data_IF_785013969333
#
_entry.id   IF_785013969333
#
_cell.length_a   1.000
_cell.length_b   1.000
_cell.length_c   1.000
_cell.angle_alpha   90.00
_cell.angle_beta   90.00
_cell.angle_gamma   90.00
#
_symmetry.space_group_name_H-M   'P 1'
#
loop_
_entity.id
_entity.type
_entity.pdbx_description
1 polymer ?
#
# COMPACT_ATOMS: atom_id res chain seq x y z
N UNK A 1 -10.64 -11.41 4.78
CA UNK A 1 -10.87 -10.95 3.77
C UNK A 1 -12.03 -9.23 3.29
N UNK A 2 -13.11 -9.78 3.61
CA UNK A 2 -14.19 -9.15 3.34
C UNK A 2 -14.09 -7.85 4.32
N UNK A 3 -13.94 -8.13 5.63
CA UNK A 3 -13.89 -6.81 6.63
C UNK A 3 -12.21 -6.11 6.20
N UNK A 4 -11.35 -6.24 5.71
CA UNK A 4 -10.04 -5.74 5.47
C UNK A 4 -10.64 -4.73 4.13
N UNK A 5 -10.68 -5.30 3.36
CA UNK A 5 -11.39 -4.52 1.70
C UNK A 5 -12.34 -2.80 2.34
N UNK A 6 -13.15 -3.59 2.97
CA UNK A 6 -14.27 -2.37 3.62
C UNK A 6 -13.23 -1.78 4.61
N UNK A 7 -12.78 -1.49 5.49
CA UNK A 7 -11.89 -1.19 6.13
C UNK A 7 -11.35 -0.10 5.66
N UNK A 8 -9.90 -0.63 4.89
CA UNK A 8 -9.46 -0.18 3.58
C UNK A 8 -10.16 1.21 2.80
N UNK A 9 -11.30 0.64 2.49
CA UNK A 9 -12.52 1.39 1.87
C UNK A 9 -12.69 2.75 2.70
N UNK A 10 -12.69 2.62 3.70
CA UNK A 10 -13.86 3.23 5.06
C UNK A 10 -12.22 4.22 5.15
N UNK A 11 -11.46 4.14 5.42
CA UNK A 11 -10.21 4.57 6.32
C UNK A 11 -9.17 5.58 5.38
N UNK A 12 -9.17 4.96 4.48
CA UNK A 12 -8.27 5.76 3.11
C UNK A 12 -9.27 6.77 2.19
N UNK A 13 -10.68 6.62 2.30
CA UNK A 13 -11.68 7.87 1.83
C UNK A 13 -11.86 8.92 2.81
N UNK A 14 -11.69 8.57 3.90
CA UNK A 14 -11.83 9.35 4.92
C UNK A 14 -10.44 10.08 5.38
N UNK A 15 -9.69 9.55 5.57
CA UNK A 15 -8.49 10.24 6.04
C UNK A 15 -7.12 9.82 4.73
N UNK A 16 -7.10 9.76 3.59
CA UNK A 16 -5.95 9.25 2.36
C UNK A 16 -4.67 9.78 2.88
N UNK A 17 -4.36 10.60 4.39
CA UNK A 17 -2.79 10.81 4.44
C UNK A 17 -2.59 9.70 5.71
N UNK A 18 -3.48 9.09 6.25
CA UNK A 18 -3.29 8.32 7.02
C UNK A 18 -1.69 7.91 7.68
N UNK A 19 -1.23 7.16 6.47
CA UNK A 19 -0.09 6.67 6.97
C UNK A 19 1.34 7.42 5.95
N UNK A 20 2.71 6.93 6.54
CA UNK A 20 3.53 7.78 6.34
C UNK A 20 3.94 6.94 4.97
N UNK A 21 4.54 7.63 4.18
CA UNK A 21 5.78 7.31 3.14
C UNK A 21 6.46 5.65 3.71
N UNK A 22 6.30 5.24 2.39
CA UNK A 22 7.07 3.79 2.74
C UNK A 22 8.40 4.13 2.27
N UNK A 23 9.51 4.23 3.54
CA UNK A 23 10.84 4.10 3.19
C UNK A 23 11.41 2.82 2.73
N UNK A 24 11.05 1.55 2.73
CA UNK A 24 10.84 0.42 2.35
C UNK A 24 10.88 0.64 0.92
N UNK A 25 9.39 1.03 0.11
CA UNK A 25 9.70 1.17 -0.63
C UNK A 25 10.78 2.29 -1.89
N UNK A 26 10.59 3.05 -1.03
CA UNK A 26 11.52 4.57 -1.24
C UNK A 26 13.13 4.06 -1.73
N UNK A 27 13.47 3.49 -0.80
CA UNK A 27 14.62 2.55 -0.89
C UNK A 27 15.04 1.05 -2.04
N UNK A 28 13.91 0.75 -2.64
CA UNK A 28 13.46 0.41 -3.70
C UNK A 28 13.37 1.18 -5.31
N UNK A 29 13.84 2.18 -5.23
CA UNK A 29 13.27 2.81 -6.02
C UNK A 29 11.56 3.44 -6.64
N UNK A 30 11.05 3.39 -5.44
CA UNK A 30 9.51 2.72 -5.78
C UNK A 30 8.90 4.41 -4.84
N UNK A 31 8.89 5.36 -5.27
CA UNK A 31 8.65 6.49 -4.63
C UNK A 31 6.91 6.78 -4.84
N UNK A 32 6.52 8.10 -3.50
CA UNK A 32 5.08 8.16 -3.35
C UNK A 32 4.25 7.70 -2.80
N UNK A 33 4.45 6.47 -2.41
CA UNK A 33 3.90 5.29 -2.15
C UNK A 33 3.44 5.20 -0.32
N UNK A 34 2.76 4.99 0.40
CA UNK A 34 2.82 5.28 1.49
C UNK A 34 2.39 3.86 2.08
N UNK A 35 2.74 3.10 3.83
CA UNK A 35 2.59 2.37 4.12
C UNK A 35 1.71 2.30 5.62
N UNK A 36 0.09 1.15 4.79
CA UNK A 36 -0.60 1.27 6.64
C UNK A 36 -0.72 0.46 7.14
N UNK A 37 0.30 -0.41 8.46
CA UNK A 37 -0.58 -1.36 8.65
C UNK A 37 -2.14 -1.20 9.11
N UNK A 38 -2.74 -2.38 8.17
CA UNK A 38 -4.07 -2.45 8.41
C UNK A 38 -4.42 -3.35 9.66
N UNK A 39 -4.25 -3.97 9.94
CA UNK A 39 -4.19 -5.06 11.31
C UNK A 39 -2.46 -5.62 11.53
N UNK A 40 -2.64 -6.47 12.64
CA UNK A 40 -2.00 -7.46 12.96
C UNK A 40 -1.20 -8.26 11.75
N UNK A 41 -1.68 -8.65 10.75
CA UNK A 41 -1.13 -9.15 9.77
C UNK A 41 -0.88 -8.45 8.61
N UNK A 42 -1.84 -7.83 8.19
CA UNK A 42 -2.09 -7.09 6.65
C UNK A 42 -1.34 -5.26 6.80
N UNK A 43 -0.34 -5.39 5.91
CA UNK A 43 0.01 -4.40 4.88
C UNK A 43 -0.43 -4.13 3.57
N UNK A 44 -0.89 -2.52 3.74
CA UNK A 44 -1.60 -2.06 2.41
C UNK A 44 -0.41 -0.66 2.17
N UNK A 45 -0.10 -0.99 0.83
CA UNK A 45 0.66 -0.07 0.35
C UNK A 45 -0.08 0.98 -1.16
N UNK A 46 -0.08 1.97 -1.07
CA UNK A 46 -0.73 2.79 -1.93
C UNK A 46 -0.31 4.05 -1.91
N UNK A 47 -0.81 4.91 -3.15
CA UNK A 47 -0.58 6.49 -3.45
C UNK A 47 -1.57 7.13 -3.43
N UNK A 48 -1.54 8.62 -3.65
CA UNK A 48 -2.22 9.45 -3.56
C UNK A 48 -2.05 10.54 -4.93
N UNK A 49 -2.90 9.94 -6.11
CA UNK A 49 -2.65 10.74 -7.64
C UNK A 49 -4.07 11.65 -7.57
N UNK A 50 -2.85 12.76 -7.00
CA UNK A 50 -3.62 14.33 -6.59
C UNK A 50 -4.05 14.67 -8.22
N UNK A 51 -3.96 14.49 -9.12
CA UNK A 51 -4.20 15.06 -10.55
C UNK A 51 -5.67 14.31 -10.76
N UNK A 52 -5.43 12.92 -10.54
CA UNK A 52 -6.93 12.26 -10.88
C UNK A 52 -7.92 12.57 -9.19
N UNK A 53 -7.45 13.09 -8.32
CA UNK A 53 -7.90 12.92 -7.14
C UNK A 53 -8.54 11.42 -6.74
N UNK A 54 -7.75 10.26 -6.88
CA UNK A 54 -8.30 8.95 -6.87
C UNK A 54 -6.83 8.44 -5.62
N UNK A 55 -7.20 7.35 -4.86
CA UNK A 55 -6.39 6.82 -4.52
C UNK A 55 -6.09 4.85 -5.12
N UNK A 56 -4.54 5.52 -5.39
CA UNK A 56 -3.93 4.04 -5.97
C UNK A 56 -3.34 3.01 -5.30
N UNK A 57 -4.13 1.37 -5.20
CA UNK A 57 -3.58 0.88 -4.57
C UNK A 57 -2.37 -0.01 -5.49
N UNK A 58 -1.09 -0.32 -4.72
CA UNK A 58 -0.43 -1.69 -5.10
C UNK A 58 -0.22 -2.86 -4.66
N UNK A 59 -0.12 -3.06 -3.38
CA UNK A 59 -0.55 -3.92 -2.81
C UNK A 59 -1.06 -4.19 -1.65
N UNK A 60 -1.81 -5.21 -1.26
CA UNK A 60 -2.03 -5.95 -0.16
C UNK A 60 -1.44 -7.27 0.16
N UNK A 61 -0.47 -7.27 1.10
CA UNK A 61 0.38 -8.09 1.61
C UNK A 61 0.22 -8.50 2.99
N UNK A 62 0.96 -9.81 3.24
CA UNK A 62 0.91 -10.14 4.73
C UNK A 62 2.10 -9.42 5.18
N UNK A 63 2.31 -8.77 6.33
CA UNK A 63 3.50 -8.35 7.14
C UNK A 63 4.75 -9.56 7.64
N UNK A 64 4.27 -10.25 7.10
CA UNK A 64 5.59 -11.55 7.72
C UNK A 64 6.22 -11.76 5.63
N UNK A 65 5.39 -11.45 4.48
CA UNK A 65 5.58 -11.64 3.21
C UNK A 65 7.27 -10.56 3.54
N UNK A 66 7.79 -11.09 2.13
CA UNK A 66 9.32 -10.19 1.94
C UNK A 66 8.62 -9.60 0.78
N UNK A 67 8.75 -8.19 1.35
CA UNK A 67 8.35 -6.99 0.30
C UNK A 67 9.16 -7.06 -0.81
N UNK A 68 10.71 -6.92 -0.85
CA UNK A 68 11.28 -6.91 -1.97
C UNK A 68 11.18 -8.12 -2.46
N UNK A 69 10.74 -9.23 -2.55
CA UNK A 69 10.88 -10.63 -3.40
C UNK A 69 9.10 -10.60 -4.10
N UNK A 70 8.26 -10.23 -3.32
CA UNK A 70 7.23 -9.88 -3.58
C UNK A 70 7.07 -8.97 -5.03
N UNK A 71 7.61 -7.92 -4.85
CA UNK A 71 7.62 -6.29 -5.62
C UNK A 71 8.44 -7.29 -6.95
N UNK A 72 9.70 -8.06 -6.83
CA UNK A 72 10.50 -8.60 -7.94
C UNK A 72 9.62 -9.35 -8.49
N UNK A 73 8.68 -10.31 -8.36
CA UNK A 73 7.41 -10.92 -8.60
C UNK A 73 6.84 -10.01 -9.49
N UNK A 74 5.93 -9.34 -8.83
CA UNK A 74 5.11 -8.05 -9.53
C UNK A 74 5.45 -7.73 -10.87
N UNK A 75 7.05 -6.82 -10.74
CA UNK A 75 7.49 -6.31 -11.60
C UNK A 75 7.79 -6.82 -12.96
N UNK A 76 7.72 -8.25 -12.74
CA UNK A 76 8.51 -9.04 -13.86
C UNK A 76 7.22 -9.65 -14.86
N UNK A 77 5.93 -8.86 -14.65
CA UNK A 77 5.06 -9.23 -14.85
C UNK A 77 4.46 -8.16 -15.81
N UNK A 78 4.97 -7.19 -15.22
CA UNK A 78 4.46 -5.70 -15.92
C UNK A 78 4.75 -4.79 -17.35
#
# INVERSE_FOLDING_TARGET
MANIKQRIKQDLTSHPTLAPISERLLALGVADYRQWQVDQHNVVFYRLDEANKRIELLLLMDSRQNLQKLLFELMLLA
#
